data_IF_916850630639
#
_entry.id   IF_916850630639
#
_cell.length_a   1.000
_cell.length_b   1.000
_cell.length_c   1.000
_cell.angle_alpha   90.00
_cell.angle_beta   90.00
_cell.angle_gamma   90.00
#
_symmetry.space_group_name_H-M   'P 1'
#
loop_
_entity.id
_entity.type
_entity.pdbx_description
1 polymer ?
#
# COMPACT_ATOMS: atom_id res chain seq x y z
N UNK A 1 -28.81 -3.01 -9.60
CA UNK A 1 -27.52 -4.14 -9.15
C UNK A 1 -27.18 -4.12 -8.16
N UNK A 2 -26.94 -5.31 -6.72
CA UNK A 2 -25.76 -4.93 -6.08
C UNK A 2 -24.81 -5.14 -6.22
N UNK A 3 -23.71 -4.28 -6.06
CA UNK A 3 -22.41 -3.67 -6.38
C UNK A 3 -21.45 -4.33 -5.28
N UNK A 4 -21.73 -6.11 -4.91
CA UNK A 4 -21.17 -6.54 -4.24
C UNK A 4 -19.33 -6.57 -4.38
N UNK A 5 -18.84 -6.16 -3.25
CA UNK A 5 -17.98 -5.72 -3.11
C UNK A 5 -17.03 -6.58 -1.90
N UNK A 6 -15.34 -6.18 -1.78
CA UNK A 6 -15.38 -6.66 -0.15
C UNK A 6 -14.65 -5.08 0.72
N UNK A 7 -15.05 -5.49 1.59
CA UNK A 7 -15.58 -3.93 2.85
C UNK A 7 -13.75 -3.18 2.90
N UNK A 8 -13.23 -4.00 2.89
CA UNK A 8 -11.79 -2.90 3.36
C UNK A 8 -11.10 -2.42 1.92
N UNK A 9 -10.83 -3.12 0.76
CA UNK A 9 -10.56 -3.01 -0.22
C UNK A 9 -11.38 -2.51 -1.54
N UNK A 10 -12.67 -2.73 -1.53
CA UNK A 10 -13.88 -2.23 -2.33
C UNK A 10 -13.32 -3.31 -3.79
N UNK A 11 -12.69 -4.30 -3.34
CA UNK A 11 -12.81 -5.44 -4.78
C UNK A 11 -14.20 -6.33 -5.22
N UNK A 12 -14.09 -6.62 -6.20
CA UNK A 12 -15.07 -7.11 -6.97
C UNK A 12 -15.22 -8.74 -6.40
N UNK A 13 -16.51 -8.78 -5.74
CA UNK A 13 -16.95 -10.53 -5.57
C UNK A 13 -18.08 -10.90 -6.85
N UNK A 14 -17.76 -12.55 -6.96
CA UNK A 14 -18.70 -13.18 -7.58
C UNK A 14 -19.60 -13.06 -7.48
N UNK A 15 -20.91 -13.41 -8.74
CA UNK A 15 -22.32 -13.01 -8.44
C UNK A 15 -22.65 -13.80 -6.86
N UNK A 16 -23.82 -14.26 -6.40
CA UNK A 16 -24.47 -15.02 -5.61
C UNK A 16 -24.82 -16.75 -6.53
N UNK A 17 -25.54 -16.50 -7.38
CA UNK A 17 -25.76 -17.52 -8.33
C UNK A 17 -24.74 -17.76 -9.52
N UNK A 18 -23.05 -17.27 -9.40
CA UNK A 18 -22.48 -17.86 -9.96
C UNK A 18 -22.60 -17.89 -11.83
N UNK A 19 -22.47 -16.70 -12.12
CA UNK A 19 -22.36 -16.20 -13.48
C UNK A 19 -21.31 -16.17 -14.37
N UNK A 20 -21.05 -17.55 -14.75
CA UNK A 20 -19.74 -18.38 -15.18
C UNK A 20 -18.92 -17.56 -15.83
N UNK A 21 -19.36 -16.51 -17.12
CA UNK A 21 -18.59 -15.78 -17.99
C UNK A 21 -18.37 -14.24 -16.97
N UNK A 22 -19.35 -13.52 -16.46
CA UNK A 22 -19.02 -12.63 -15.51
C UNK A 22 -18.32 -12.63 -14.57
N UNK A 23 -18.10 -13.82 -13.73
CA UNK A 23 -17.03 -14.29 -12.50
C UNK A 23 -15.79 -14.15 -12.61
N UNK A 24 -15.30 -15.05 -13.91
CA UNK A 24 -14.32 -15.61 -14.40
C UNK A 24 -13.67 -14.03 -14.56
N UNK A 25 -14.14 -12.40 -15.41
CA UNK A 25 -14.19 -11.38 -15.32
C UNK A 25 -14.03 -10.67 -13.58
N UNK A 26 -14.95 -11.19 -12.90
CA UNK A 26 -14.54 -10.21 -12.00
C UNK A 26 -13.38 -10.74 -11.29
N UNK A 27 -13.14 -12.16 -11.24
CA UNK A 27 -12.09 -12.60 -10.57
C UNK A 27 -10.63 -12.14 -11.32
N UNK A 28 -10.50 -11.95 -12.20
CA UNK A 28 -9.44 -11.45 -12.63
C UNK A 28 -9.11 -10.15 -12.66
N UNK A 29 -10.37 -9.42 -12.29
CA UNK A 29 -10.51 -8.00 -12.04
C UNK A 29 -9.29 -7.64 -10.72
N UNK A 30 -10.50 -8.72 -9.99
CA UNK A 30 -9.43 -8.58 -7.97
C UNK A 30 -8.58 -8.58 -8.32
N UNK A 31 -7.87 -9.98 -8.97
CA UNK A 31 -6.53 -10.32 -8.63
C UNK A 31 -5.89 -9.30 -9.48
N UNK A 32 -6.06 -8.71 -10.08
CA UNK A 32 -5.48 -7.63 -10.92
C UNK A 32 -4.99 -6.52 -10.13
N UNK A 33 -5.95 -5.89 -9.36
CA UNK A 33 -6.08 -5.21 -8.24
C UNK A 33 -5.64 -5.33 -7.17
N UNK A 34 -5.69 -6.57 -6.61
CA UNK A 34 -4.60 -7.03 -5.46
C UNK A 34 -3.16 -7.02 -5.86
N UNK A 35 -2.64 -7.13 -7.00
CA UNK A 35 -1.48 -7.18 -7.14
C UNK A 35 -0.96 -5.79 -7.40
N UNK A 36 -1.68 -4.74 -8.14
CA UNK A 36 -1.47 -3.38 -7.89
C UNK A 36 -1.09 -2.49 -6.41
N UNK A 37 -2.47 -3.12 -5.50
CA UNK A 37 -2.11 -2.59 -4.18
C UNK A 37 -1.21 -2.70 -3.45
N UNK A 38 -1.01 -4.23 -3.61
CA UNK A 38 0.74 -5.33 -2.98
C UNK A 38 1.69 -4.52 -3.21
N UNK A 39 1.76 -4.06 -4.87
CA UNK A 39 2.87 -3.27 -5.72
C UNK A 39 2.69 -1.64 -5.05
N UNK A 40 2.19 -1.09 -4.61
CA UNK A 40 1.69 -0.28 -4.11
C UNK A 40 2.33 0.06 -2.89
N UNK A 41 1.88 -0.52 -2.04
CA UNK A 41 2.39 -0.48 -0.46
C UNK A 41 3.44 -1.08 -0.63
N UNK A 42 4.30 -1.72 -1.14
CA UNK A 42 5.76 -2.33 -0.57
C UNK A 42 6.75 -0.75 -1.28
N UNK A 43 5.99 -0.24 -2.01
CA UNK A 43 7.09 1.18 -3.02
C UNK A 43 6.68 2.04 -2.00
N UNK A 44 5.89 2.22 -1.12
CA UNK A 44 5.58 3.24 0.09
C UNK A 44 6.27 2.85 1.45
N UNK A 45 6.07 1.36 1.80
CA UNK A 45 7.10 1.04 2.64
C UNK A 45 8.74 1.62 2.27
N UNK A 46 9.16 1.44 1.41
CA UNK A 46 10.59 1.51 0.84
C UNK A 46 10.82 3.17 0.85
N UNK A 47 10.06 3.70 0.32
CA UNK A 47 9.99 4.96 0.40
C UNK A 47 9.97 5.89 1.80
N UNK A 48 8.98 5.46 2.61
CA UNK A 48 9.00 5.27 4.51
C UNK A 48 10.76 5.35 4.68
N UNK A 49 11.17 4.07 4.58
CA UNK A 49 12.24 3.39 5.09
C UNK A 49 13.31 4.43 4.65
N UNK A 50 13.33 5.11 2.93
CA UNK A 50 13.88 5.69 2.70
C UNK A 50 14.26 7.04 3.37
N UNK A 51 13.04 7.56 3.76
CA UNK A 51 13.00 8.43 4.26
C UNK A 51 13.82 8.79 6.15
N UNK A 52 12.93 7.70 6.79
CA UNK A 52 13.70 7.49 8.24
C UNK A 52 15.12 7.41 8.26
N UNK A 53 15.63 6.62 7.49
CA UNK A 53 17.15 6.51 7.08
C UNK A 53 17.90 7.96 6.74
N UNK A 54 16.95 8.43 6.12
CA UNK A 54 17.62 9.82 5.94
C UNK A 54 17.37 10.84 7.16
N UNK A 55 17.07 10.78 7.85
CA UNK A 55 16.29 11.19 9.02
C UNK A 55 17.51 10.98 9.79
N UNK A 56 17.76 9.57 10.44
CA UNK A 56 18.63 9.09 11.42
C UNK A 56 20.34 9.54 10.77
N UNK A 57 20.09 9.61 9.75
CA UNK A 57 21.93 9.92 9.07
C UNK A 57 21.90 11.13 9.57
N UNK A 58 21.11 12.23 9.36
CA UNK A 58 21.05 13.70 9.73
C UNK A 58 21.10 13.83 11.05
N UNK A 59 20.38 13.38 12.15
CA UNK A 59 20.46 13.56 13.59
C UNK A 59 21.58 12.64 13.78
N UNK A 60 22.82 11.70 13.55
CA UNK A 60 23.44 11.14 13.59
C UNK A 60 24.84 12.16 13.23
N UNK A 61 24.63 12.36 11.64
CA UNK A 61 25.71 13.88 11.58
C UNK A 61 25.81 15.04 12.48
N UNK A 62 24.28 15.40 12.49
CA UNK A 62 24.58 16.73 13.91
C UNK A 62 25.25 16.31 15.08
N UNK A 63 25.13 15.31 15.63
CA UNK A 63 25.83 14.60 17.09
C UNK A 63 27.34 14.74 16.93
N UNK A 64 27.65 14.44 15.72
CA UNK A 64 29.42 14.10 15.38
C UNK A 64 29.88 15.20 14.97
N UNK A 65 29.03 16.34 14.68
CA UNK A 65 29.33 17.70 14.50
C UNK A 65 29.23 18.71 16.06
N UNK A 66 28.55 18.37 17.04
CA UNK A 66 28.67 18.52 18.30
C UNK A 66 27.70 19.93 18.58
N UNK A 67 26.51 19.92 17.53
CA UNK A 67 25.61 20.64 17.23
C UNK A 67 24.59 20.15 18.77
N UNK A 68 24.34 21.05 19.21
CA UNK A 68 23.63 20.72 20.55
C UNK A 68 22.08 21.13 19.72
N UNK A 69 21.46 19.55 19.54
CA UNK A 69 20.28 19.51 19.21
C UNK A 69 19.17 20.46 19.68
N UNK A 70 19.03 21.62 18.78
CA UNK A 70 17.52 22.63 19.17
C UNK A 70 16.24 21.45 19.12
N UNK A 71 16.35 21.47 20.70
CA UNK A 71 14.47 20.58 20.34
C UNK A 71 13.62 21.66 20.45
N UNK A 72 13.07 21.35 19.75
CA UNK A 72 11.34 21.78 19.19
C UNK A 72 10.08 21.33 19.62
#
# INVERSE_FOLDING_TARGET
MIDDKTLSYSLPLPHPDNLLQQDVERIRQAITDVDQLLYMQTNLDQQQDALLNEKLRRVKLNQLLGETLLTI
#
